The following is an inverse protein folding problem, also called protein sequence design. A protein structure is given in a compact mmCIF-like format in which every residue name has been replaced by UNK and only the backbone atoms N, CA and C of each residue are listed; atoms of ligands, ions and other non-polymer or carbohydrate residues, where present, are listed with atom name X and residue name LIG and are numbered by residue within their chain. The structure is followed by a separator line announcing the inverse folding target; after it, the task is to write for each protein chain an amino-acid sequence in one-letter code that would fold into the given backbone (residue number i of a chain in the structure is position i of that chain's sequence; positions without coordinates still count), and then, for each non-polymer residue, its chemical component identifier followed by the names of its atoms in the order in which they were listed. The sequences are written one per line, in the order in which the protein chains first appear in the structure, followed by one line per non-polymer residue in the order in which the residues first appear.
data_IF_282975656263
#
_entry.id   IF_282975656263
#
_cell.length_a   1.000
_cell.length_b   1.000
_cell.length_c   1.000
_cell.angle_alpha   90.00
_cell.angle_beta   90.00
_cell.angle_gamma   90.00
#
_symmetry.space_group_name_H-M   'P 1'
#
loop_
_entity.id
_entity.type
_entity.pdbx_description
1 polymer ?
#
# COMPACT_ATOMS: atom_id res chain seq x y z
N UNK A 1 59.99 -12.88 5.19
CA UNK A 1 58.75 -13.78 4.04
C UNK A 1 57.33 -13.79 5.37
N UNK A 2 56.51 -12.61 4.94
CA UNK A 2 55.35 -12.28 5.82
C UNK A 2 54.02 -13.49 5.60
N UNK A 3 54.00 -14.50 6.76
CA UNK A 3 52.77 -14.96 6.89
C UNK A 3 51.44 -14.11 7.17
N UNK A 4 50.65 -13.86 5.59
CA UNK A 4 49.46 -13.46 5.45
C UNK A 4 48.39 -14.33 6.80
N UNK A 5 47.62 -13.84 7.28
CA UNK A 5 46.53 -14.46 8.11
C UNK A 5 45.61 -14.24 7.09
N UNK A 6 45.27 -15.40 6.26
CA UNK A 6 44.02 -14.77 5.19
C UNK A 6 42.53 -15.12 6.21
N UNK A 7 42.25 -14.58 6.24
CA UNK A 7 40.41 -14.32 7.73
C UNK A 7 39.60 -14.26 6.49
N UNK A 8 39.59 -15.84 6.34
CA UNK A 8 37.90 -16.20 5.82
C UNK A 8 36.45 -15.35 6.34
N UNK A 9 36.37 -14.57 5.97
CA UNK A 9 34.75 -14.00 5.76
C UNK A 9 33.83 -14.80 5.59
N UNK A 10 33.34 -15.84 6.83
CA UNK A 10 32.04 -16.14 6.27
C UNK A 10 30.99 -15.02 5.78
N UNK A 11 30.43 -15.03 4.17
CA UNK A 11 29.23 -14.37 4.01
C UNK A 11 28.11 -14.76 5.18
N UNK A 12 27.46 -13.78 5.75
CA UNK A 12 26.26 -15.20 6.10
C UNK A 12 25.07 -15.43 5.57
N UNK A 13 25.52 -16.73 5.97
CA UNK A 13 24.90 -17.69 5.12
C UNK A 13 23.35 -17.45 4.53
N UNK A 14 22.53 -16.80 3.33
CA UNK A 14 21.84 -16.52 2.97
C UNK A 14 20.41 -17.94 3.21
N UNK A 15 20.35 -17.31 4.58
CA UNK A 15 18.80 -18.01 5.47
C UNK A 15 17.97 -18.36 4.26
N UNK A 16 17.86 -19.32 3.75
CA UNK A 16 17.08 -19.98 2.89
C UNK A 16 15.31 -19.31 3.19
N UNK A 17 15.29 -18.35 2.54
CA UNK A 17 13.88 -17.78 3.16
C UNK A 17 13.42 -17.55 1.78
N UNK A 18 12.32 -18.85 1.33
CA UNK A 18 11.63 -19.13 0.19
C UNK A 18 11.09 -17.35 0.03
N UNK A 19 10.56 -16.97 -1.19
CA UNK A 19 9.93 -15.36 -1.28
C UNK A 19 8.83 -15.00 -0.96
N UNK A 20 8.69 -15.33 0.10
CA UNK A 20 7.59 -14.90 0.91
C UNK A 20 7.58 -12.93 0.83
N UNK A 21 6.47 -12.82 0.10
CA UNK A 21 6.43 -11.17 0.36
C UNK A 21 4.73 -10.98 -0.07
N UNK A 22 4.37 -9.70 0.36
CA UNK A 22 3.09 -9.25 0.01
C UNK A 22 2.89 -8.27 -0.90
N UNK A 23 2.03 -8.05 -1.58
CA UNK A 23 1.39 -7.67 -2.32
C UNK A 23 0.28 -6.44 -1.71
N UNK A 24 -0.12 -5.01 -2.02
CA UNK A 24 -1.13 -4.48 -1.87
C UNK A 24 -1.53 -3.75 -2.37
N UNK A 25 -2.78 -3.73 -2.49
CA UNK A 25 -3.66 -2.38 -3.88
C UNK A 25 -4.81 -1.93 -3.05
N UNK A 26 -4.74 -0.58 -3.28
CA UNK A 26 -5.63 0.17 -3.15
C UNK A 26 -6.39 0.53 -3.42
N UNK A 27 -8.00 -0.15 -3.19
CA UNK A 27 -8.77 -0.27 -4.82
C UNK A 27 -9.87 1.46 -3.94
N UNK A 28 -9.91 1.79 -5.26
CA UNK A 28 -10.93 3.07 -5.78
C UNK A 28 -10.59 4.51 -5.36
N UNK A 29 -9.77 4.13 -4.77
CA UNK A 29 -8.98 5.60 -4.44
C UNK A 29 -9.30 6.77 -5.55
N UNK A 30 -10.02 7.85 -4.43
CA UNK A 30 -9.75 8.94 -4.66
C UNK A 30 -8.90 10.21 -5.25
N UNK A 31 -8.09 10.37 -6.69
CA UNK A 31 -7.56 10.81 -6.83
C UNK A 31 -7.76 11.46 -7.91
N UNK A 32 -8.56 12.58 -8.00
CA UNK A 32 -9.20 13.34 -9.35
C UNK A 32 -8.53 14.26 -9.21
N UNK A 33 -7.69 14.98 -9.94
CA UNK A 33 -7.49 16.48 -10.43
C UNK A 33 -8.42 17.16 -11.35
N UNK A 34 -8.84 17.73 -11.12
CA UNK A 34 -9.49 19.12 -12.31
C UNK A 34 -8.97 20.56 -12.04
N UNK A 35 -9.67 21.20 -12.99
CA UNK A 35 -9.20 22.90 -13.10
C UNK A 35 -9.96 23.74 -12.66
N UNK A 36 -9.49 24.44 -11.26
CA UNK A 36 -10.74 25.30 -10.23
C UNK A 36 -9.89 26.56 -10.36
N UNK A 37 -10.37 26.91 -11.15
CA UNK A 37 -10.22 28.40 -11.30
C UNK A 37 -9.51 28.48 -12.06
N UNK A 38 -8.33 28.86 -12.06
CA UNK A 38 -6.47 28.88 -13.21
C UNK A 38 -6.01 28.31 -12.58
N UNK A 39 -5.94 27.11 -11.74
CA UNK A 39 -5.11 25.99 -11.28
C UNK A 39 -5.42 24.97 -11.79
N UNK A 40 -4.80 23.83 -11.95
CA UNK A 40 -5.29 22.30 -11.70
C UNK A 40 -4.68 21.64 -10.08
N UNK A 41 -5.69 21.11 -9.38
CA UNK A 41 -5.52 21.22 -7.95
C UNK A 41 -6.17 19.62 -7.81
N UNK A 42 -5.90 18.96 -6.93
CA UNK A 42 -6.09 17.58 -6.11
C UNK A 42 -7.99 17.55 -5.54
N UNK A 43 -8.92 17.25 -6.06
CA UNK A 43 -9.79 17.40 -5.64
C UNK A 43 -10.39 16.83 -4.06
N UNK A 44 -10.78 17.14 -2.87
CA UNK A 44 -10.76 17.43 -1.62
C UNK A 44 -12.13 18.15 -1.49
N UNK A 45 -12.43 17.56 -0.09
CA UNK A 45 -13.52 17.60 -0.05
C UNK A 45 -14.02 19.00 0.98
N UNK A 46 -12.86 19.36 1.50
CA UNK A 46 -12.85 20.78 2.42
C UNK A 46 -12.60 22.11 1.65
N UNK A 47 -11.80 22.21 0.22
CA UNK A 47 -11.06 23.16 -0.23
C UNK A 47 -12.42 23.24 -1.68
N UNK A 48 -12.93 22.30 -1.87
CA UNK A 48 -13.35 21.88 -3.08
C UNK A 48 -14.75 21.65 -2.92
N UNK A 49 -15.56 21.35 -2.23
CA UNK A 49 -16.69 21.53 -1.66
C UNK A 49 -17.69 21.90 -2.42
N UNK A 50 -18.13 23.33 -3.14
CA UNK A 50 -18.49 24.17 -3.70
C UNK A 50 -18.51 23.72 -5.47
N UNK A 51 -17.15 23.40 -6.06
CA UNK A 51 -16.73 23.24 -6.94
C UNK A 51 -17.24 21.51 -7.15
N UNK A 52 -17.31 20.52 -6.70
CA UNK A 52 -17.78 19.83 -6.76
C UNK A 52 -19.69 19.01 -6.70
N UNK A 53 -20.39 20.32 -5.89
CA UNK A 53 -21.94 20.68 -6.02
C UNK A 53 -22.48 20.65 -7.28
N UNK A 54 -21.53 21.97 -7.80
CA UNK A 54 -21.94 22.68 -8.76
C UNK A 54 -21.79 21.40 -10.09
N UNK A 55 -21.05 20.56 -10.05
CA UNK A 55 -20.65 19.26 -11.21
C UNK A 55 -21.59 18.31 -10.70
N UNK A 56 -22.39 18.64 -9.94
CA UNK A 56 -23.66 16.98 -9.42
C UNK A 56 -22.23 16.05 -8.74
N UNK A 57 -21.65 16.17 -8.41
CA UNK A 57 -20.36 15.15 -7.44
C UNK A 57 -20.62 15.10 -6.20
N UNK A 58 -20.65 14.03 -5.25
CA UNK A 58 -20.54 14.70 -3.27
C UNK A 58 -19.46 14.92 -3.03
N UNK A 59 -18.96 15.99 -2.55
CA UNK A 59 -17.87 16.24 -2.02
C UNK A 59 -17.48 15.08 -0.75
N UNK A 60 -18.45 14.10 0.03
CA UNK A 60 -17.89 13.15 1.01
C UNK A 60 -17.31 12.38 0.42
N UNK A 61 -17.10 12.08 -0.58
CA UNK A 61 -16.67 10.82 -1.31
C UNK A 61 -15.38 11.28 -2.03
N UNK A 62 -14.80 12.66 -2.02
CA UNK A 62 -13.40 12.89 -2.20
C UNK A 62 -12.75 13.26 -0.87
N UNK A 63 -12.04 12.16 -0.70
CA UNK A 63 -10.91 12.55 0.17
C UNK A 63 -9.59 11.48 0.14
N UNK A 64 -9.03 11.95 -0.60
CA UNK A 64 -7.76 12.22 -1.29
C UNK A 64 -6.84 11.24 -0.21
N UNK A 65 -6.77 12.45 1.41
CA UNK A 65 -6.43 12.21 2.43
C UNK A 65 -6.49 10.50 2.93
N UNK A 66 -7.70 9.79 2.56
CA UNK A 66 -7.57 8.11 3.12
C UNK A 66 -6.73 7.31 2.40
N UNK A 67 -6.17 7.54 1.22
CA UNK A 67 -5.77 7.29 0.23
C UNK A 67 -3.91 7.68 0.99
N UNK A 68 -3.88 8.76 0.72
CA UNK A 68 -2.39 9.56 1.71
C UNK A 68 -2.18 8.41 2.94
N UNK A 69 -2.77 8.39 3.63
CA UNK A 69 -2.53 7.89 5.12
C UNK A 69 -2.42 6.21 4.93
N UNK A 70 -3.37 5.50 3.91
CA UNK A 70 -3.41 4.08 3.94
C UNK A 70 -1.83 3.85 3.42
N UNK A 71 -1.38 4.65 2.01
CA UNK A 71 -0.02 4.59 1.72
C UNK A 71 1.29 4.62 3.10
N UNK A 72 1.17 5.92 3.00
CA UNK A 72 2.00 6.31 5.00
C UNK A 72 2.04 4.93 5.36
N UNK A 73 0.86 4.01 5.57
CA UNK A 73 0.50 2.95 6.63
C UNK A 73 1.43 1.73 6.44
N UNK A 74 1.69 1.74 4.76
CA UNK A 74 2.17 0.62 4.33
C UNK A 74 3.89 1.13 4.41
N UNK A 75 4.37 2.05 3.67
CA UNK A 75 5.53 2.52 3.00
C UNK A 75 6.56 2.69 4.48
N UNK A 76 5.91 3.35 5.92
CA UNK A 76 6.69 3.06 6.63
C UNK A 76 6.82 2.02 7.74
N UNK A 77 6.39 0.77 7.15
CA UNK A 77 5.82 0.05 8.44
C UNK A 77 7.67 -1.00 8.27
N UNK A 78 7.53 -1.42 9.22
CA UNK A 78 8.77 -2.67 9.56
C UNK A 78 8.85 -3.49 8.27
N UNK A 79 7.93 -4.06 7.83
CA UNK A 79 7.18 -4.88 6.59
C UNK A 79 8.28 -4.17 5.47
N UNK A 80 7.75 -3.01 5.04
CA UNK A 80 8.57 -2.17 3.47
C UNK A 80 10.26 -2.03 3.98
N UNK A 81 10.34 -1.73 5.16
CA UNK A 81 12.08 -1.73 5.30
C UNK A 81 12.38 -3.28 5.21
N UNK A 82 12.13 -4.35 6.03
CA UNK A 82 12.71 -5.42 5.64
C UNK A 82 12.77 -6.20 4.11
N UNK A 83 12.25 -5.46 3.22
CA UNK A 83 12.37 -5.83 2.03
C UNK A 83 11.14 -6.70 1.43
N UNK A 84 9.92 -6.72 3.00
CA UNK A 84 8.84 -7.90 2.23
C UNK A 84 7.64 -7.40 1.48
N UNK A 85 7.26 -5.98 1.55
CA UNK A 85 7.00 -4.81 1.01
C UNK A 85 6.78 -5.68 -0.81
N UNK A 86 6.42 -6.09 -1.75
CA UNK A 86 6.69 -6.38 -3.45
C UNK A 86 6.20 -5.60 -4.18
N UNK A 87 5.15 -5.20 -4.03
CA UNK A 87 4.80 -4.20 -4.80
C UNK A 87 3.33 -3.91 -3.98
N UNK A 88 3.23 -2.33 -4.47
CA UNK A 88 2.14 -1.81 -3.99
C UNK A 88 1.23 -0.92 -5.48
N UNK A 89 0.36 -1.33 -5.16
CA UNK A 89 -0.61 -0.67 -6.48
C UNK A 89 -1.96 0.41 -5.88
N UNK A 90 -2.06 1.70 -6.85
CA UNK A 90 -3.26 2.39 -6.41
C UNK A 90 -4.23 2.24 -7.30
N UNK A 91 -5.63 1.56 -7.47
CA UNK A 91 -6.54 1.52 -8.40
C UNK A 91 -6.94 2.88 -7.61
N UNK A 92 -7.36 3.62 -8.62
CA UNK A 92 -8.34 5.13 -8.45
C UNK A 92 -9.64 5.31 -9.22
N UNK A 93 -10.52 5.79 -8.64
CA UNK A 93 -11.92 5.00 -8.61
C UNK A 93 -12.88 5.84 -10.36
N UNK A 94 -11.59 6.38 -10.95
CA UNK A 94 -11.56 6.51 -12.72
C UNK A 94 -10.80 5.49 -13.18
N UNK A 95 -10.28 4.40 -12.77
CA UNK A 95 -9.58 2.91 -13.39
C UNK A 95 -8.42 3.25 -13.78
N UNK A 96 -7.67 4.21 -12.94
CA UNK A 96 -6.05 4.17 -12.96
C UNK A 96 -5.79 3.61 -12.05
N UNK A 97 -4.41 2.84 -12.49
CA UNK A 97 -4.00 2.19 -11.69
C UNK A 97 -2.31 2.64 -11.82
N UNK A 98 -2.13 2.57 -10.51
CA UNK A 98 -0.85 3.60 -10.54
C UNK A 98 -0.01 2.14 -9.26
N UNK A 99 1.26 1.98 -10.33
CA UNK A 99 2.27 1.51 -9.24
C UNK A 99 3.32 2.68 -8.76
N UNK A 100 3.50 1.96 -7.00
CA UNK A 100 3.65 3.05 -5.83
C UNK A 100 5.38 2.09 -5.80
N UNK A 101 6.47 2.35 -6.33
CA UNK A 101 7.87 1.51 -6.14
C UNK A 101 8.23 1.93 -4.46
N UNK A 102 7.92 0.97 -3.69
CA UNK A 102 8.51 1.10 -2.50
C UNK A 102 10.02 1.28 -2.96
N UNK A 103 11.02 2.17 -2.27
CA UNK A 103 12.09 2.73 -2.39
C UNK A 103 13.59 1.55 -3.22
N UNK A 104 14.18 2.45 -3.93
CA UNK A 104 14.94 1.61 -4.79
C UNK A 104 15.92 0.84 -4.22
N UNK A 105 16.20 0.88 -3.11
CA UNK A 105 17.57 0.63 -2.65
C UNK A 105 17.57 -0.68 -2.29
N UNK A 106 16.83 -1.41 -1.78
CA UNK A 106 16.31 -2.50 -0.95
C UNK A 106 15.76 -3.65 -2.00
N UNK A 107 17.12 -4.52 -1.96
CA UNK A 107 16.84 -5.65 -3.19
C UNK A 107 15.47 -6.59 -2.81
N UNK A 108 14.65 -6.72 -3.38
CA UNK A 108 13.85 -7.71 -3.54
C UNK A 108 13.92 -8.96 -3.97
N UNK A 109 13.76 -9.96 -3.49
CA UNK A 109 13.90 -11.24 -4.14
C UNK A 109 13.08 -11.71 -4.84
N UNK A 110 12.75 -12.37 -6.20
CA UNK A 110 11.92 -12.85 -7.18
C UNK A 110 10.45 -13.55 -6.30
N UNK A 111 9.37 -12.91 -6.66
CA UNK A 111 8.61 -13.84 -6.13
C UNK A 111 8.64 -16.06 -6.43
N UNK A 112 9.16 -16.41 -5.57
CA UNK A 112 8.72 -17.96 -5.61
C UNK A 112 7.91 -18.46 -5.05
N UNK A 113 6.61 -18.45 -5.70
CA UNK A 113 5.31 -18.93 -5.09
C UNK A 113 4.31 -18.26 -5.19
N UNK A 114 3.13 -18.49 -4.35
CA UNK A 114 1.65 -17.69 -4.73
C UNK A 114 1.50 -16.50 -4.28
N UNK A 115 1.90 -15.04 -4.88
CA UNK A 115 1.90 -14.10 -3.71
C UNK A 115 0.81 -13.67 -3.25
N UNK A 116 0.92 -13.35 -1.96
CA UNK A 116 -0.23 -13.05 -0.86
C UNK A 116 -0.23 -11.37 -1.20
N UNK A 117 -1.58 -11.01 -1.87
CA UNK A 117 -2.41 -10.00 -2.00
C UNK A 117 -3.52 -9.75 -1.00
N UNK A 118 -3.62 -8.53 -1.07
CA UNK A 118 -4.59 -7.69 0.12
C UNK A 118 -4.95 -6.52 -0.80
N UNK A 119 -6.61 -6.43 -0.82
CA UNK A 119 -7.14 -5.60 -1.55
C UNK A 119 -7.54 -4.63 -0.47
N UNK A 120 -7.53 -3.43 -0.11
CA UNK A 120 -7.89 -2.57 0.75
C UNK A 120 -8.76 -1.46 0.18
N UNK A 121 -9.35 -1.05 0.60
CA UNK A 121 -10.69 -0.04 0.25
C UNK A 121 -9.81 1.34 0.39
N UNK A 122 -9.25 2.21 -0.32
CA UNK A 122 -8.79 3.92 -0.23
C UNK A 122 -9.89 4.87 -0.44
N UNK A 123 -11.25 4.37 -0.21
CA UNK A 123 -12.56 5.54 -0.49
C UNK A 123 -13.44 5.99 1.02
N UNK A 124 -13.99 6.96 0.41
CA UNK A 124 -14.54 7.21 2.09
C UNK A 124 -15.88 6.26 2.55
N UNK A 125 -16.64 6.00 1.49
CA UNK A 125 -17.83 5.23 1.69
C UNK A 125 -17.95 4.02 0.08
N UNK A 126 -18.40 3.08 0.37
CA UNK A 126 -18.87 1.96 -0.68
C UNK A 126 -18.18 0.89 -0.02
N UNK A 127 -18.35 -0.46 -1.15
CA UNK A 127 -18.26 -1.69 -0.79
C UNK A 127 -16.92 -1.88 -2.27
N UNK A 128 -16.09 -3.20 -1.88
CA UNK A 128 -15.09 -3.31 -2.97
C UNK A 128 -15.68 -4.68 -3.36
N UNK A 129 -16.07 -4.33 -4.92
CA UNK A 129 -16.84 -5.15 -5.86
C UNK A 129 -15.84 -6.03 -6.97
N UNK A 130 -14.95 -6.25 -6.74
CA UNK A 130 -14.14 -6.83 -7.79
C UNK A 130 -14.02 -8.16 -8.27
N UNK A 131 -13.52 -8.16 -9.49
CA UNK A 131 -13.75 -9.80 -10.00
C UNK A 131 -12.31 -10.57 -10.01
N UNK A 132 -11.50 -9.61 -9.49
CA UNK A 132 -10.50 -10.09 -9.28
C UNK A 132 -9.84 -10.35 -7.79
N UNK A 133 -10.81 -10.44 -7.12
CA UNK A 133 -11.28 -10.92 -4.88
C UNK A 133 -11.42 -11.68 -5.09
N UNK A 134 -11.04 -12.94 -4.88
CA UNK A 134 -10.82 -14.50 -4.18
C UNK A 134 -12.00 -14.41 -3.09
N UNK A 135 -11.79 -13.84 -2.07
CA UNK A 135 -12.30 -14.02 -0.80
C UNK A 135 -12.59 -12.54 -0.25
N UNK A 136 -13.47 -12.69 0.80
CA UNK A 136 -13.33 -10.85 1.99
C UNK A 136 -13.02 -11.64 3.60
N UNK A 137 -12.34 -11.09 4.04
CA UNK A 137 -11.90 -11.34 5.35
C UNK A 137 -12.28 -10.45 6.19
N UNK A 138 -13.18 -10.42 6.89
CA UNK A 138 -13.23 -9.34 8.25
C UNK A 138 -12.16 -9.52 9.19
N UNK A 139 -11.08 -8.43 9.25
CA UNK A 139 -9.91 -8.59 10.58
C UNK A 139 -11.34 -7.82 11.94
N UNK A 140 -12.48 -7.38 11.88
CA UNK A 140 -12.37 -6.70 12.93
C UNK A 140 -14.07 -6.64 13.40
N UNK A 141 -15.05 -6.75 14.52
CA UNK A 141 -15.99 -6.40 14.65
C UNK A 141 -16.69 -5.24 14.55
N UNK A 142 -16.16 -4.16 13.99
CA UNK A 142 -15.72 -2.76 14.07
C UNK A 142 -15.41 -2.15 12.86
N UNK A 143 -15.88 -1.28 12.39
CA UNK A 143 -15.58 -0.67 11.02
C UNK A 143 -14.45 0.21 11.59
N UNK A 144 -13.26 -0.42 10.42
CA UNK A 144 -11.44 0.27 10.45
C UNK A 144 -11.51 1.19 9.63
N UNK A 145 -10.79 2.67 9.61
CA UNK A 145 -10.65 3.26 8.66
C UNK A 145 -9.29 2.09 7.92
N UNK A 146 -9.16 2.23 6.62
CA UNK A 146 -8.33 2.17 5.37
C UNK A 146 -6.56 2.10 6.23
N UNK A 147 -6.39 2.70 6.94
CA UNK A 147 -4.86 2.92 7.54
C UNK A 147 -4.88 1.92 8.74
N UNK A 148 -5.84 2.44 9.48
CA UNK A 148 -6.00 1.39 10.51
C UNK A 148 -5.93 -0.17 10.03
N UNK A 149 -6.72 -0.52 9.46
CA UNK A 149 -6.62 -2.26 8.74
C UNK A 149 -5.60 -2.48 8.00
N UNK A 150 -4.99 -1.43 7.43
CA UNK A 150 -3.23 -1.64 6.96
C UNK A 150 -2.46 -2.20 8.26
N UNK A 151 -3.01 -1.27 8.95
CA UNK A 151 -1.66 -0.88 10.56
C UNK A 151 -1.65 -2.28 10.84
N UNK A 152 -3.37 -2.99 11.17
CA UNK A 152 -3.44 -4.75 11.80
C UNK A 152 -2.75 -5.78 11.06
N UNK A 153 -3.00 -5.49 9.41
CA UNK A 153 -2.44 -6.07 8.64
C UNK A 153 -0.62 -5.85 8.37
N UNK A 154 -0.31 -5.05 8.57
CA UNK A 154 0.81 -4.80 8.50
C UNK A 154 2.01 -5.64 9.51
N UNK A 155 1.55 -5.54 10.64
CA UNK A 155 1.89 -5.82 12.60
C UNK A 155 1.66 -7.34 12.38
N UNK A 156 0.51 -7.91 11.74
CA UNK A 156 0.05 -9.34 11.60
C UNK A 156 1.19 -10.09 10.99
N UNK A 157 1.60 -9.72 9.90
CA UNK A 157 2.18 -10.06 8.94
C UNK A 157 3.85 -10.47 9.49
N UNK A 158 4.89 -9.15 9.80
CA UNK A 158 5.57 -8.37 10.60
C UNK A 158 5.65 -9.81 11.69
N UNK A 159 4.58 -9.92 12.69
CA UNK A 159 4.93 -11.34 13.38
C UNK A 159 4.93 -12.08 12.95
N UNK A 160 4.46 -12.67 11.71
CA UNK A 160 4.32 -14.15 11.31
C UNK A 160 5.59 -14.25 10.95
N UNK A 161 6.24 -13.19 10.04
CA UNK A 161 7.84 -13.39 9.35
C UNK A 161 9.11 -12.80 10.50
N UNK A 162 8.53 -12.40 11.69
CA UNK A 162 9.82 -12.44 12.40
C UNK A 162 10.40 -11.21 12.83
N UNK A 163 9.54 -10.13 12.35
CA UNK A 163 10.17 -8.59 11.30
C UNK A 163 9.63 -8.12 13.10
N UNK A 164 11.07 -7.28 13.32
CA UNK A 164 11.05 -6.56 14.82
C UNK A 164 11.29 -5.21 14.47
#
# INVERSE_FOLDING_TARGET
MAGGLETEWEEPSAASTSGEGVIFVLESAQLEVAKVGKNYELLNCDDHANFLRRHGKDPALYRPDICHQALLAILDSPLNKAGRLKALYVHTGKNVLIQVNPQDWVMRPELSGKPLVFVVGAFAHGKIDDSYVDEYISISQFPLSAAYALGRITNALERKWGIV
#
